data_IF_293149177063
#
_entry.id   IF_293149177063
#
_cell.length_a   1.000
_cell.length_b   1.000
_cell.length_c   1.000
_cell.angle_alpha   90.00
_cell.angle_beta   90.00
_cell.angle_gamma   90.00
#
_symmetry.space_group_name_H-M   'P 1'
#
loop_
_entity.id
_entity.type
_entity.pdbx_description
1 polymer ?
#
# COMPACT_ATOMS: atom_id res chain seq x y z
N UNK A 1 -39.68 15.07 -4.39
CA UNK A 1 -38.90 14.92 -3.17
C UNK A 1 -37.81 13.96 -2.57
N UNK A 2 -36.79 14.55 -2.55
CA UNK A 2 -35.64 12.97 -1.97
C UNK A 2 -35.70 13.52 -0.60
N UNK A 3 -35.78 12.00 -0.01
CA UNK A 3 -35.37 11.64 1.46
C UNK A 3 -34.63 11.79 1.70
N UNK A 4 -34.19 12.35 2.84
CA UNK A 4 -32.93 12.65 3.49
C UNK A 4 -32.43 11.06 4.08
N UNK A 5 -31.04 10.75 4.08
CA UNK A 5 -30.68 9.68 4.60
C UNK A 5 -30.95 9.46 5.83
N UNK A 6 -31.09 7.68 6.27
CA UNK A 6 -30.87 7.93 7.64
C UNK A 6 -29.56 8.16 8.30
N UNK A 7 -29.12 9.14 8.90
CA UNK A 7 -27.92 9.62 9.45
C UNK A 7 -27.92 8.42 10.59
N UNK A 8 -28.62 8.06 11.14
CA UNK A 8 -28.72 6.88 12.82
C UNK A 8 -28.02 5.48 12.04
N UNK A 9 -28.82 4.75 10.52
CA UNK A 9 -28.12 4.21 10.03
C UNK A 9 -27.41 3.85 9.08
N UNK A 10 -26.70 5.09 8.32
CA UNK A 10 -26.23 5.16 7.35
C UNK A 10 -24.92 5.98 7.72
N UNK A 11 -24.50 6.93 8.90
CA UNK A 11 -23.36 7.73 9.30
C UNK A 11 -22.01 7.16 9.47
N UNK A 12 -21.51 7.62 10.08
CA UNK A 12 -20.11 7.19 10.28
C UNK A 12 -20.00 5.71 10.73
N UNK A 13 -19.35 5.31 10.37
CA UNK A 13 -18.52 3.39 10.90
C UNK A 13 -17.21 3.96 11.41
N UNK A 14 -16.94 3.20 12.48
CA UNK A 14 -15.57 2.82 13.18
C UNK A 14 -15.15 1.55 13.21
N UNK A 15 -14.19 0.80 13.20
CA UNK A 15 -13.96 -0.24 12.73
C UNK A 15 -12.88 -0.78 14.01
N UNK A 16 -13.00 -1.16 14.77
CA UNK A 16 -11.62 -1.20 15.84
C UNK A 16 -11.22 -1.72 16.12
N UNK A 17 -9.81 -1.87 16.72
CA UNK A 17 -8.45 -2.70 16.21
C UNK A 17 -9.11 -4.18 16.20
N UNK A 18 -9.46 -4.38 17.28
CA UNK A 18 -9.93 -6.21 17.63
C UNK A 18 -10.90 -6.45 16.36
N UNK A 19 -11.51 -5.88 15.37
CA UNK A 19 -12.41 -6.22 14.47
C UNK A 19 -11.54 -6.52 13.14
N UNK A 20 -10.75 -5.62 12.76
CA UNK A 20 -9.94 -6.22 11.67
C UNK A 20 -9.68 -7.39 10.78
N UNK A 21 -10.32 -7.55 9.53
CA UNK A 21 -10.29 -8.85 9.10
C UNK A 21 -9.20 -9.11 8.63
N UNK A 22 -8.49 -10.31 8.90
CA UNK A 22 -7.22 -10.63 8.26
C UNK A 22 -7.72 -12.25 7.27
N UNK A 23 -8.79 -12.28 7.62
CA UNK A 23 -8.99 -13.38 5.81
C UNK A 23 -9.19 -12.63 4.52
N UNK A 24 -8.11 -12.07 3.74
CA UNK A 24 -7.98 -11.28 3.08
C UNK A 24 -6.70 -11.71 2.52
N UNK A 25 -6.58 -11.46 0.75
CA UNK A 25 -5.34 -12.09 -0.12
C UNK A 25 -4.21 -11.66 0.87
N UNK A 26 -3.29 -12.75 0.79
CA UNK A 26 -2.19 -12.31 1.57
C UNK A 26 -0.96 -11.99 0.74
N UNK A 27 0.17 -11.96 0.90
CA UNK A 27 1.47 -12.28 0.54
C UNK A 27 2.66 -12.76 1.31
N UNK A 28 3.59 -13.66 0.73
CA UNK A 28 4.46 -14.53 1.59
C UNK A 28 5.61 -13.42 1.82
N UNK A 29 5.43 -13.43 3.69
CA UNK A 29 6.29 -12.39 4.39
C UNK A 29 5.39 -11.22 4.44
N UNK A 30 4.21 -10.80 4.03
CA UNK A 30 3.46 -10.04 4.33
C UNK A 30 2.05 -10.54 5.04
N UNK A 31 1.72 -9.72 5.84
CA UNK A 31 0.16 -9.78 6.56
C UNK A 31 -1.20 -8.50 6.29
N UNK A 32 -1.47 -8.99 5.87
CA UNK A 32 -2.75 -7.83 5.64
C UNK A 32 -4.04 -8.02 6.71
N UNK A 33 -4.89 -6.96 7.03
CA UNK A 33 -5.70 -7.08 7.52
C UNK A 33 -6.47 -5.92 7.14
N UNK A 34 -8.09 -6.13 6.70
CA UNK A 34 -8.75 -5.03 6.26
C UNK A 34 -9.54 -4.94 7.67
N UNK A 35 -9.33 -3.09 7.41
CA UNK A 35 -10.44 -2.63 8.04
C UNK A 35 -11.45 -1.55 7.91
N UNK A 36 -11.09 -1.30 6.47
CA UNK A 36 -12.32 -0.65 5.58
C UNK A 36 -12.49 -1.39 4.67
N UNK A 37 -13.97 -1.76 4.23
CA UNK A 37 -14.05 -1.98 2.96
C UNK A 37 -16.26 -2.31 2.69
N UNK A 38 -16.36 -2.88 1.64
CA UNK A 38 -17.57 -3.22 1.80
C UNK A 38 -18.38 -3.92 2.38
N UNK A 39 -17.69 -5.22 2.68
CA UNK A 39 -17.88 -6.25 4.01
C UNK A 39 -18.27 -5.47 5.25
N UNK A 40 -17.15 -4.24 5.70
CA UNK A 40 -16.96 -4.07 6.84
C UNK A 40 -18.07 -2.15 7.18
N UNK A 41 -17.41 -1.57 6.30
CA UNK A 41 -18.05 -0.25 6.27
C UNK A 41 -18.84 0.28 5.28
N UNK A 42 -19.23 -0.60 4.27
CA UNK A 42 -20.11 -0.28 3.19
C UNK A 42 -19.54 0.57 2.55
N UNK A 43 -17.74 0.31 2.64
CA UNK A 43 -17.09 1.65 1.46
C UNK A 43 -17.12 0.91 -0.11
N UNK A 44 -17.05 2.14 -0.98
CA UNK A 44 -17.89 1.55 -2.52
C UNK A 44 -15.99 1.81 -3.24
N UNK A 45 -15.46 2.97 -2.47
CA UNK A 45 -14.77 3.39 -3.60
C UNK A 45 -13.15 3.01 -2.75
N UNK A 46 -13.10 2.88 -1.33
CA UNK A 46 -12.09 2.51 -0.64
C UNK A 46 -11.75 1.70 -0.01
N UNK A 47 -10.67 0.99 -0.51
CA UNK A 47 -10.29 -0.13 0.63
C UNK A 47 -9.09 0.33 2.10
N UNK A 48 -9.22 0.13 3.18
CA UNK A 48 -7.90 0.87 4.27
C UNK A 48 -7.49 -0.64 5.05
N UNK A 49 -6.77 -0.61 5.60
CA UNK A 49 -6.13 -1.53 6.17
C UNK A 49 -4.25 -1.91 6.68
N UNK A 50 -4.43 -2.22 7.60
CA UNK A 50 -2.98 -2.95 7.95
C UNK A 50 -1.74 -3.71 6.95
N UNK A 51 -0.82 -3.24 7.02
CA UNK A 51 0.40 -4.34 6.36
C UNK A 51 1.37 -4.03 7.21
N UNK A 52 1.42 -5.79 7.82
CA UNK A 52 3.18 -6.22 8.02
C UNK A 52 3.76 -6.58 7.15
N UNK A 53 5.58 -6.55 6.82
CA UNK A 53 6.05 -6.76 6.73
C UNK A 53 6.96 -7.86 7.42
N UNK A 54 7.50 -8.82 7.39
CA UNK A 54 8.54 -9.70 8.28
C UNK A 54 9.66 -8.55 8.24
N UNK A 55 10.66 -9.03 9.23
CA UNK A 55 12.45 -8.53 8.96
C UNK A 55 12.43 -9.05 7.80
N UNK A 56 13.75 -8.64 7.04
CA UNK A 56 14.58 -8.75 5.49
C UNK A 56 13.41 -9.39 4.86
N UNK A 57 12.01 -8.96 4.93
CA UNK A 57 10.89 -9.74 3.80
C UNK A 57 10.84 -8.84 2.72
N UNK A 58 10.66 -8.99 1.64
CA UNK A 58 9.87 -8.20 0.64
C UNK A 58 8.78 -8.86 -0.37
N UNK A 59 8.01 -8.11 -1.10
CA UNK A 59 7.14 -8.92 -1.93
C UNK A 59 7.63 -9.23 -3.09
N UNK A 60 7.88 -9.79 -4.66
CA UNK A 60 7.66 -9.82 -5.42
C UNK A 60 7.30 -8.48 -6.09
N UNK A 61 7.78 -8.64 -7.63
CA UNK A 61 7.45 -7.32 -8.45
C UNK A 61 6.02 -7.75 -9.06
N UNK A 62 5.31 -6.46 -8.57
CA UNK A 62 4.13 -6.90 -8.90
C UNK A 62 3.57 -5.41 -9.78
N UNK A 63 1.84 -4.57 -9.56
CA UNK A 63 1.48 -3.94 -10.16
C UNK A 63 0.08 -4.19 -9.67
N UNK A 64 -0.89 -2.83 -9.18
CA UNK A 64 -2.43 -3.28 -9.20
C UNK A 64 -3.19 -2.69 -10.13
N UNK A 65 -2.60 -2.89 -11.49
CA UNK A 65 -3.99 -2.42 -12.38
C UNK A 65 -4.32 -0.80 -12.38
N UNK A 66 -5.29 -0.58 -12.64
CA UNK A 66 -5.61 0.95 -12.67
C UNK A 66 -5.68 1.35 -11.02
N UNK A 67 -5.93 0.79 -9.72
CA UNK A 67 -5.61 1.47 -9.11
C UNK A 67 -4.63 2.20 -8.11
N UNK A 68 -4.84 2.91 -7.47
CA UNK A 68 -4.00 4.35 -6.75
C UNK A 68 -3.57 3.43 -5.18
N UNK A 69 -2.54 3.49 -4.54
CA UNK A 69 -2.44 3.29 -3.22
C UNK A 69 -1.48 4.27 -2.64
N UNK A 70 -2.15 4.43 -0.94
CA UNK A 70 -1.15 5.22 -0.44
C UNK A 70 -0.52 4.43 0.92
N UNK A 71 0.35 4.80 1.15
CA UNK A 71 0.95 3.88 2.26
C UNK A 71 1.16 4.89 3.16
N UNK A 72 1.13 4.65 4.69
CA UNK A 72 1.47 5.18 5.77
C UNK A 72 2.43 4.48 6.49
N UNK A 73 3.55 4.55 6.43
CA UNK A 73 4.11 3.72 7.40
C UNK A 73 4.50 4.42 9.09
N UNK A 74 3.64 3.61 9.44
CA UNK A 74 3.82 3.33 11.41
C UNK A 74 4.62 2.73 12.17
N UNK A 75 5.75 1.94 11.56
CA UNK A 75 6.52 1.87 12.39
C UNK A 75 8.01 0.82 11.50
N UNK A 76 8.85 1.63 11.67
CA UNK A 76 10.11 0.56 10.76
C UNK A 76 10.58 1.46 9.56
N UNK A 77 11.01 0.87 8.82
CA UNK A 77 11.69 1.42 7.28
C UNK A 77 11.44 0.25 6.26
N UNK A 78 10.80 1.28 5.45
CA UNK A 78 10.31 0.81 4.01
C UNK A 78 11.15 1.54 2.47
N UNK A 79 11.34 0.14 2.03
CA UNK A 79 12.08 0.57 1.00
C UNK A 79 11.30 0.27 -0.77
N UNK A 80 11.27 0.76 -1.31
CA UNK A 80 10.73 0.86 -2.53
C UNK A 80 11.34 0.84 -3.86
N UNK A 81 11.23 -0.19 -4.48
CA UNK A 81 11.49 -0.24 -6.07
C UNK A 81 10.49 0.13 -7.11
N UNK A 82 10.75 0.21 -8.09
CA UNK A 82 10.31 0.39 -8.79
C UNK A 82 10.76 0.72 -10.29
N UNK A 83 9.99 1.01 -11.41
CA UNK A 83 10.37 0.64 -12.85
C UNK A 83 10.05 -0.22 -13.61
N UNK A 84 10.16 -0.51 -14.24
CA UNK A 84 9.73 -1.80 -15.23
C UNK A 84 11.39 -3.12 -14.93
N UNK A 85 12.30 -2.16 -14.69
CA UNK A 85 13.32 -3.16 -14.30
C UNK A 85 13.67 -3.00 -12.54
N UNK A 86 12.48 -2.46 -11.99
CA UNK A 86 12.62 -2.13 -10.47
C UNK A 86 14.30 -1.08 -10.54
N UNK A 87 14.59 -0.33 -11.13
CA UNK A 87 15.62 0.53 -10.96
C UNK A 87 15.81 1.43 -9.94
N UNK A 88 14.65 1.64 -9.95
CA UNK A 88 15.13 2.95 -9.42
C UNK A 88 14.32 2.80 -8.08
N UNK A 89 14.48 3.34 -6.64
CA UNK A 89 14.91 3.45 -5.38
C UNK A 89 14.70 4.01 -4.11
N UNK A 90 13.81 3.99 -3.48
CA UNK A 90 13.94 5.20 -2.16
C UNK A 90 13.43 4.46 -1.12
N UNK A 91 13.07 5.20 0.20
CA UNK A 91 13.27 4.47 1.47
C UNK A 91 12.04 6.16 2.14
N UNK A 92 11.19 5.19 3.15
CA UNK A 92 10.69 5.57 4.03
C UNK A 92 10.40 5.12 4.82
N UNK A 93 10.32 6.09 6.29
CA UNK A 93 10.49 6.22 7.78
C UNK A 93 9.14 6.57 8.74
N UNK A 94 8.88 5.91 9.47
CA UNK A 94 7.59 6.20 10.52
C UNK A 94 7.01 7.80 10.11
N UNK A 95 6.02 8.15 9.68
CA UNK A 95 5.15 9.30 9.68
C UNK A 95 5.50 9.75 8.31
N UNK A 96 6.19 8.92 7.40
CA UNK A 96 6.18 9.33 5.86
C UNK A 96 5.07 8.63 5.12
N UNK A 97 4.63 8.99 4.00
CA UNK A 97 3.37 8.99 3.33
C UNK A 97 4.16 8.41 1.70
N UNK A 98 3.77 7.13 1.49
CA UNK A 98 4.17 7.01 -0.20
C UNK A 98 2.83 6.50 -1.01
N UNK A 99 3.21 7.22 -2.18
CA UNK A 99 1.53 7.17 -3.45
C UNK A 99 2.27 6.31 -4.01
N UNK A 100 1.42 5.12 -4.96
CA UNK A 100 2.03 4.61 -5.11
C UNK A 100 0.97 3.89 -6.98
N UNK A 101 1.43 4.78 -7.99
CA UNK A 101 0.26 5.66 -8.96
C UNK A 101 0.80 4.33 -9.94
N UNK A 102 -1.25 4.32 -10.79
CA UNK A 102 -1.75 3.26 -11.40
C UNK A 102 -0.46 2.63 -12.14
N UNK A 103 -0.71 1.50 -12.42
CA UNK A 103 -0.01 0.25 -13.51
C UNK A 103 1.74 0.19 -13.56
N UNK A 104 1.90 1.09 -11.91
CA UNK A 104 3.52 1.17 -11.55
C UNK A 104 4.18 -0.19 -11.32
N UNK A 105 5.28 -1.00 -11.96
CA UNK A 105 5.48 -2.06 -11.78
C UNK A 105 6.64 -1.72 -10.34
N UNK A 106 6.06 -2.07 -9.13
CA UNK A 106 6.95 -2.23 -7.94
C UNK A 106 7.35 -3.27 -7.43
N UNK A 107 8.01 -3.05 -6.16
CA UNK A 107 7.92 -4.16 -4.61
C UNK A 107 8.69 -3.65 -3.41
N UNK A 108 7.73 -4.31 -2.44
CA UNK A 108 7.41 -3.48 -1.22
C UNK A 108 8.85 -4.20 -0.22
N UNK A 109 10.18 -3.56 0.16
CA UNK A 109 10.79 -4.01 1.32
C UNK A 109 10.98 -3.80 2.72
N UNK A 110 10.88 -4.79 3.16
CA UNK A 110 10.98 -3.99 4.92
C UNK A 110 12.96 -4.07 4.75
N UNK A 111 13.19 -2.65 5.16
CA UNK A 111 14.90 -2.20 4.90
C UNK A 111 15.51 -2.15 6.11
N UNK A 112 14.60 -2.89 7.41
CA UNK A 112 15.36 -3.00 8.47
C UNK A 112 15.42 -4.93 8.53
N UNK A 113 17.05 -5.36 8.97
CA UNK A 113 16.78 -6.83 9.24
C UNK A 113 16.24 -7.28 10.72
N UNK A 114 16.06 -6.67 11.45
CA UNK A 114 15.66 -6.85 12.98
C UNK A 114 14.09 -5.89 13.65
N UNK A 115 13.74 -5.25 12.82
CA UNK A 115 12.11 -4.84 12.58
C UNK A 115 11.15 -5.17 11.99
N UNK A 116 9.83 -5.56 12.07
CA UNK A 116 9.25 -5.29 11.31
C UNK A 116 8.35 -3.93 10.75
N UNK A 117 8.27 -4.18 9.47
CA UNK A 117 7.87 -2.79 9.07
C UNK A 117 6.04 -2.79 9.15
N UNK A 118 5.35 -2.08 9.94
CA UNK A 118 3.74 -1.92 9.71
C UNK A 118 3.82 -0.34 8.94
N UNK A 119 2.57 -0.93 8.57
CA UNK A 119 2.09 0.13 7.18
C UNK A 119 0.26 0.71 7.65
N UNK A 120 0.11 1.32 7.48
CA UNK A 120 -1.51 1.81 6.91
C UNK A 120 -1.63 1.58 5.26
N UNK A 121 -2.42 0.69 4.81
CA UNK A 121 -2.56 0.56 3.03
C UNK A 121 -4.12 1.46 3.06
N UNK A 122 -4.17 2.28 2.01
CA UNK A 122 -5.28 2.31 1.26
C UNK A 122 -5.75 2.84 0.19
N UNK A 123 -6.49 1.46 -0.72
CA UNK A 123 -6.45 1.80 -2.14
C UNK A 123 -7.75 2.27 -2.58
N UNK A 124 -7.75 2.85 -3.85
CA UNK A 124 -8.53 3.57 -4.44
C UNK A 124 -10.04 2.33 -4.88
N UNK A 125 -10.02 1.42 -4.32
CA UNK A 125 -11.11 0.41 -5.05
C UNK A 125 -11.07 -0.66 -3.85
N UNK A 126 -12.60 -1.30 -4.26
CA UNK A 126 -12.95 -2.63 -3.80
C UNK A 126 -11.98 -4.21 -3.90
N UNK A 127 -11.22 -3.79 -5.40
CA UNK A 127 -11.27 -5.21 -5.93
C UNK A 127 -9.84 -5.32 -5.95
N UNK A 128 -9.15 -6.21 -5.01
CA UNK A 128 -7.55 -7.00 -5.01
C UNK A 128 -6.79 -7.04 -6.11
N UNK A 129 -6.97 -6.37 -6.76
CA UNK A 129 -5.74 -6.84 -8.20
C UNK A 129 -4.32 -6.72 -7.97
N UNK A 130 -3.77 -7.56 -8.25
CA UNK A 130 -2.22 -7.97 -8.16
C UNK A 130 -1.99 -8.58 -9.37
N UNK A 131 -0.86 -7.84 -10.08
CA UNK A 131 -0.61 -8.47 -11.31
C UNK A 131 1.08 -8.98 -11.06
N UNK A 132 1.64 -9.92 -10.79
CA UNK A 132 2.68 -10.56 -10.62
C UNK A 132 3.79 -10.58 -11.78
N UNK A 133 4.83 -10.10 -11.69
CA UNK A 133 5.62 -9.74 -13.09
C UNK A 133 7.29 -10.36 -12.49
N UNK A 134 7.43 -11.27 -13.49
CA UNK A 134 8.98 -11.55 -13.64
C UNK A 134 10.03 -10.39 -13.91
N UNK A 135 10.23 -9.89 -13.01
CA UNK A 135 11.27 -8.70 -13.39
C UNK A 135 12.37 -9.22 -12.51
N UNK A 136 13.97 -8.82 -13.15
CA UNK A 136 15.38 -9.33 -12.77
C UNK A 136 15.55 -7.47 -12.31
N UNK A 137 15.80 -7.46 -11.13
CA UNK A 137 16.18 -6.67 -10.39
C UNK A 137 17.50 -5.53 -11.10
N UNK A 138 17.39 -4.68 -11.88
CA UNK A 138 18.59 -4.04 -12.09
C UNK A 138 19.62 -3.82 -11.20
N UNK A 139 20.55 -3.92 -11.17
CA UNK A 139 21.52 -3.60 -9.75
C UNK A 139 22.51 -2.61 -11.08
N UNK A 140 23.54 -1.88 -9.76
CA UNK A 140 23.35 -0.94 -8.89
C UNK A 140 21.58 -0.31 -9.19
N UNK A 141 20.93 -0.10 -7.83
CA UNK A 141 19.48 0.59 -8.17
C UNK A 141 19.71 2.34 -8.01
N UNK A 142 19.04 2.73 -8.95
CA UNK A 142 19.57 4.48 -8.78
C UNK A 142 18.16 5.15 -7.59
N UNK A 143 19.21 5.96 -6.70
CA UNK A 143 18.04 6.45 -5.86
C UNK A 143 17.55 7.58 -6.17
N UNK A 144 16.37 8.23 -6.20
CA UNK A 144 15.36 8.96 -6.70
C UNK A 144 14.79 9.67 -5.88
N UNK A 145 14.77 11.19 -5.96
CA UNK A 145 14.35 12.17 -5.34
C UNK A 145 12.63 12.23 -5.63
N UNK A 146 11.89 12.25 -4.64
CA UNK A 146 10.24 11.46 -5.08
C UNK A 146 9.37 12.64 -4.26
N UNK A 147 9.92 14.13 -3.61
CA UNK A 147 9.02 14.81 -3.21
C UNK A 147 7.94 15.51 -4.21
N UNK A 148 7.16 16.00 -3.65
CA UNK A 148 5.62 16.69 -4.05
C UNK A 148 6.50 17.38 -5.29
N UNK A 149 7.35 18.63 -5.03
CA UNK A 149 7.78 19.71 -5.77
C UNK A 149 9.09 18.90 -6.61
N UNK A 150 8.95 17.54 -6.94
CA UNK A 150 9.53 16.84 -8.27
C UNK A 150 9.46 17.57 -9.17
N UNK A 151 10.67 18.51 -9.70
CA UNK A 151 10.43 18.83 -11.26
C UNK A 151 10.21 18.04 -12.41
N UNK A 152 9.16 17.92 -12.64
CA UNK A 152 8.32 17.16 -14.19
C UNK A 152 9.21 17.45 -15.59
N UNK A 153 10.33 16.34 -16.31
CA UNK A 153 11.27 16.33 -16.99
C UNK A 153 12.40 16.96 -16.60
N UNK A 154 12.73 16.75 -15.26
CA UNK A 154 14.01 16.91 -14.89
C UNK A 154 14.58 15.54 -14.88
N UNK A 155 14.74 15.05 -15.92
CA UNK A 155 15.35 13.80 -15.81
C UNK A 155 16.61 13.18 -15.28
#
# INVERSE_FOLDING_TARGET
>A
MTNSPNWRDNGVRIVRRGELDSNTPQTPGMTRAAAINYAKAGAEKLWAGTVNIEPDAKTGAHHHGELESVIYVLSGRARMRWGDKLEFVAEASAGDFIYVPPFVPHQEINADPDQPLVCVLVRSDQEAIVVNLDIEATEPSETTWIGPNHPAGSG
#
